data_IF_167960392527
#
_entry.id   IF_167960392527
#
_cell.length_a   1.000
_cell.length_b   1.000
_cell.length_c   1.000
_cell.angle_alpha   90.00
_cell.angle_beta   90.00
_cell.angle_gamma   90.00
#
_symmetry.space_group_name_H-M   'P 1'
#
loop_
_entity.id
_entity.type
_entity.pdbx_description
1 polymer ?
#
# COMPACT_ATOMS: atom_id res chain seq x y z
N UNK A 1 -3.15 8.35 16.12
CA UNK A 1 -1.98 8.04 15.32
C UNK A 1 -1.94 6.74 14.24
N UNK A 2 -1.56 6.51 13.02
CA UNK A 2 -1.14 5.53 12.33
C UNK A 2 0.10 5.47 11.63
N UNK A 3 0.96 4.27 11.54
CA UNK A 3 2.15 4.05 10.83
C UNK A 3 1.75 2.79 10.03
N UNK A 4 2.42 2.77 8.68
CA UNK A 4 2.38 1.75 7.82
C UNK A 4 3.77 1.83 7.25
N UNK A 5 4.32 0.29 6.46
CA UNK A 5 5.58 0.35 5.97
C UNK A 5 5.04 -0.52 4.99
N UNK A 6 5.25 -0.39 3.55
CA UNK A 6 5.42 -1.84 2.62
C UNK A 6 6.68 -1.97 2.14
N UNK A 7 6.73 -3.22 2.10
CA UNK A 7 8.11 -3.62 1.75
C UNK A 7 8.09 -5.07 0.29
N UNK A 8 9.43 -5.55 0.07
CA UNK A 8 9.67 -6.09 -1.12
C UNK A 8 10.93 -6.91 -0.60
N UNK A 9 10.82 -7.86 -0.90
CA UNK A 9 11.99 -8.90 -0.13
C UNK A 9 12.57 -9.02 -2.23
N UNK A 10 13.40 -8.50 -2.69
CA UNK A 10 14.37 -9.07 -4.10
C UNK A 10 14.59 -10.70 -4.03
N UNK A 11 14.93 -11.24 -2.94
CA UNK A 11 15.34 -12.89 -3.08
C UNK A 11 14.58 -13.82 -2.95
N UNK A 12 13.13 -13.10 -2.52
CA UNK A 12 11.83 -14.28 -2.69
C UNK A 12 10.67 -13.09 -3.77
N UNK A 13 10.65 -12.58 -3.39
CA UNK A 13 9.73 -11.59 -4.49
C UNK A 13 8.63 -11.37 -3.67
N UNK A 14 8.69 -11.53 -2.56
CA UNK A 14 7.72 -11.57 -1.20
C UNK A 14 7.22 -10.15 -0.89
N UNK A 15 5.55 -9.30 -1.24
CA UNK A 15 5.63 -8.26 -0.72
C UNK A 15 4.68 -7.95 0.42
N UNK A 16 5.05 -7.23 1.60
CA UNK A 16 4.50 -7.17 2.50
C UNK A 16 3.76 -5.87 3.19
N UNK A 17 2.79 -5.66 3.52
CA UNK A 17 2.52 -4.39 4.55
C UNK A 17 2.40 -5.00 5.94
N UNK A 18 2.81 -3.78 6.78
CA UNK A 18 2.63 -3.70 8.16
C UNK A 18 2.14 -2.33 8.82
N UNK A 19 1.43 -2.48 9.36
CA UNK A 19 0.21 -1.19 9.97
C UNK A 19 0.43 -1.24 11.37
N UNK A 20 0.50 -0.17 11.98
CA UNK A 20 0.83 -0.06 13.37
C UNK A 20 -0.41 1.34 14.18
N UNK A 21 -1.78 1.08 14.40
CA UNK A 21 -2.20 2.05 14.86
C UNK A 21 -3.33 1.93 16.43
N UNK A 22 -3.90 2.92 17.05
CA UNK A 22 -4.32 2.77 18.02
C UNK A 22 -6.25 2.59 17.88
N UNK A 23 -6.68 2.64 16.56
CA UNK A 23 -7.51 1.75 16.17
C UNK A 23 -8.18 0.36 15.93
N UNK A 24 -8.81 -0.30 16.24
CA UNK A 24 -9.08 -1.75 16.28
C UNK A 24 -8.75 -1.81 15.05
N UNK A 25 -9.06 -3.51 14.39
CA UNK A 25 -8.92 -3.92 13.00
C UNK A 25 -8.40 -3.43 11.49
N UNK A 26 -7.47 -2.40 12.16
CA UNK A 26 -6.67 -1.47 10.92
C UNK A 26 -6.13 -2.97 9.89
N UNK A 27 -5.87 -3.83 10.33
CA UNK A 27 -5.17 -5.04 9.56
C UNK A 27 -6.57 -5.17 8.45
N UNK A 28 -7.56 -4.84 8.52
CA UNK A 28 -9.03 -5.50 7.66
C UNK A 28 -8.98 -4.58 6.85
N UNK A 29 -8.25 -3.35 6.68
CA UNK A 29 -8.53 -2.12 5.66
C UNK A 29 -7.52 -1.28 5.23
N UNK A 30 -6.40 -1.48 5.69
CA UNK A 30 -5.11 -0.93 5.49
C UNK A 30 -4.76 -1.36 4.27
N UNK A 31 -4.37 -2.78 4.23
CA UNK A 31 -2.73 -3.36 3.80
C UNK A 31 -3.85 -4.20 2.64
N UNK A 32 -3.12 -3.80 1.53
CA UNK A 32 -3.60 -4.56 0.33
C UNK A 32 -2.37 -4.86 -0.25
N UNK A 33 -2.57 -6.58 -0.69
CA UNK A 33 -1.30 -7.31 -1.21
C UNK A 33 -1.70 -8.26 -2.27
N UNK A 34 -0.77 -7.81 -3.64
CA UNK A 34 -1.15 -8.88 -4.65
C UNK A 34 -0.26 -9.33 -5.15
N UNK A 35 0.75 -10.71 -5.02
CA UNK A 35 1.40 -11.28 -5.47
C UNK A 35 1.56 -11.00 -6.85
N UNK A 36 2.85 -10.86 -7.79
CA UNK A 36 2.62 -10.15 -8.80
C UNK A 36 2.38 -9.04 -9.75
N UNK A 37 1.59 -8.36 -8.49
CA UNK A 37 1.03 -6.68 -9.21
C UNK A 37 1.96 -5.56 -8.35
N UNK A 38 1.47 -5.79 -6.83
CA UNK A 38 2.03 -4.82 -5.49
C UNK A 38 1.42 -4.99 -4.19
N UNK A 39 1.93 -4.08 -3.29
CA UNK A 39 1.29 -3.71 -2.16
C UNK A 39 1.21 -2.10 -2.12
N UNK A 40 -0.21 -2.15 -1.43
CA UNK A 40 -0.70 -0.49 -0.90
C UNK A 40 -1.07 -0.36 0.65
N UNK A 41 -0.73 0.31 1.00
CA UNK A 41 -1.41 1.03 2.48
C UNK A 41 -1.75 2.23 2.31
N UNK A 42 -3.69 2.12 2.86
CA UNK A 42 -4.34 3.02 2.44
C UNK A 42 -4.77 3.34 4.17
N UNK A 43 -4.14 4.56 4.37
CA UNK A 43 -4.41 5.10 6.12
C UNK A 43 -5.02 6.59 5.96
N UNK A 44 -4.92 7.02 7.33
CA UNK A 44 -5.43 7.78 7.95
C UNK A 44 -7.48 8.18 8.14
N UNK A 45 -8.48 8.19 7.09
CA UNK A 45 -9.45 8.20 6.55
C UNK A 45 -9.48 6.94 6.16
N UNK A 46 -9.93 6.12 6.44
CA UNK A 46 -9.13 4.55 4.85
C UNK A 46 -10.80 4.52 4.17
N UNK A 47 -10.79 4.77 3.01
CA UNK A 47 -11.58 4.32 2.05
C UNK A 47 -10.91 2.94 1.10
N UNK A 48 -11.51 1.81 1.73
CA UNK A 48 -11.30 0.57 1.11
C UNK A 48 -11.55 0.35 -0.21
N UNK A 49 -12.33 1.69 -1.19
CA UNK A 49 -12.25 1.69 -2.25
C UNK A 49 -10.57 1.75 -3.13
N UNK A 50 -9.82 2.37 -2.51
CA UNK A 50 -8.27 2.74 -2.69
C UNK A 50 -7.50 1.39 -2.74
N UNK A 51 -7.79 0.64 -2.00
CA UNK A 51 -6.57 -0.67 -1.94
C UNK A 51 -6.92 -1.14 -3.11
N UNK A 52 -8.00 -1.61 -3.70
CA UNK A 52 -8.16 -2.24 -5.47
C UNK A 52 -7.68 -1.60 -6.55
N UNK A 53 -7.98 -0.29 -6.19
CA UNK A 53 -8.05 0.68 -7.59
C UNK A 53 -6.22 0.92 -7.47
N UNK A 54 -5.56 0.81 -6.53
CA UNK A 54 -4.42 1.25 -6.11
C UNK A 54 -3.72 -0.01 -6.73
N UNK A 55 -4.22 -1.11 -6.32
CA UNK A 55 -3.13 -2.35 -7.45
C UNK A 55 -3.66 -2.64 -8.37
N UNK A 56 -4.71 -2.24 -8.67
CA UNK A 56 -5.37 -1.74 -10.27
C UNK A 56 -4.20 -0.84 -10.71
N UNK A 57 -3.92 0.51 -10.15
CA UNK A 57 -2.91 0.90 -11.01
C UNK A 57 -1.48 0.68 -11.17
N UNK A 58 -1.30 -0.43 -10.38
CA UNK A 58 -0.08 -0.75 -10.32
C UNK A 58 0.34 -2.06 -11.40
N UNK A 59 -0.92 -2.41 -11.84
CA UNK A 59 -0.99 -3.75 -13.20
C UNK A 59 -1.01 -2.81 -14.31
N UNK A 60 -0.60 -1.62 -14.18
CA UNK A 60 -0.78 -1.07 -15.35
C UNK A 60 0.57 0.25 -15.60
N UNK A 61 1.57 -0.10 -14.69
CA UNK A 61 2.77 0.87 -14.32
C UNK A 61 4.25 -0.73 -13.83
N UNK A 62 5.13 -1.16 -14.81
CA UNK A 62 6.08 -0.59 -15.57
C UNK A 62 6.24 -2.02 -15.86
N UNK A 63 6.66 -1.76 -17.64
CA UNK A 63 7.43 -2.82 -18.59
C UNK A 63 8.80 -3.30 -17.88
N UNK A 64 9.14 -3.19 -16.63
CA UNK A 64 10.17 -3.35 -16.17
C UNK A 64 10.85 -4.88 -15.34
N UNK A 65 9.69 -5.47 -14.56
CA UNK A 65 9.83 -6.22 -13.50
C UNK A 65 9.72 -5.67 -12.02
N UNK A 66 9.17 -4.66 -12.37
CA UNK A 66 9.49 -4.12 -10.90
C UNK A 66 7.86 -3.94 -9.89
N UNK A 67 7.72 -4.10 -8.89
CA UNK A 67 6.12 -4.29 -8.33
C UNK A 67 5.89 -2.84 -7.27
N UNK A 68 5.00 -2.22 -7.72
CA UNK A 68 4.12 -1.35 -7.31
C UNK A 68 3.58 -1.10 -5.72
N UNK A 69 4.72 -0.01 -5.49
CA UNK A 69 5.01 -0.25 -3.45
C UNK A 69 4.13 1.25 -3.46
N UNK A 70 3.40 1.25 -2.31
CA UNK A 70 2.72 2.96 -2.07
C UNK A 70 1.76 2.90 -0.70
N UNK A 71 2.38 3.93 -0.04
CA UNK A 71 1.78 4.37 1.28
C UNK A 71 0.37 5.38 1.12
N UNK A 72 -0.43 5.44 1.41
CA UNK A 72 -1.18 6.93 0.61
C UNK A 72 -1.96 7.31 1.67
N UNK A 73 -2.05 8.49 2.17
CA UNK A 73 -2.64 8.95 3.24
C UNK A 73 -3.94 9.42 2.84
N UNK A 74 -5.25 9.30 3.36
CA UNK A 74 -6.14 10.14 2.53
C UNK A 74 -6.82 11.38 3.76
N UNK A 75 -5.87 12.04 4.51
CA UNK A 75 -6.61 13.89 4.74
C UNK A 75 -7.08 14.38 3.48
N UNK A 76 -8.22 14.99 3.12
CA UNK A 76 -8.53 15.54 1.72
C UNK A 76 -8.16 16.97 1.16
N UNK A 77 -6.59 16.93 1.78
CA UNK A 77 -5.70 18.27 1.54
C UNK A 77 -4.33 17.71 1.45
N UNK A 78 -4.11 16.56 1.37
CA UNK A 78 -2.44 16.19 0.99
C UNK A 78 -2.11 14.99 0.49
N UNK A 79 -2.01 14.74 -1.48
CA UNK A 79 -1.63 13.47 -1.63
C UNK A 79 -0.06 13.61 -1.51
N UNK A 80 0.46 12.84 -0.38
CA UNK A 80 1.77 12.37 -0.26
C UNK A 80 2.24 11.15 -0.73
N UNK A 81 2.51 11.05 -1.39
CA UNK A 81 3.51 9.71 -1.95
C UNK A 81 4.69 9.44 -1.52
N UNK A 82 4.47 9.01 -0.03
CA UNK A 82 5.89 7.79 0.40
C UNK A 82 6.19 6.94 -0.46
N UNK A 83 6.77 7.05 -1.54
CA UNK A 83 7.66 6.00 -2.12
C UNK A 83 8.67 5.60 -1.20
N UNK A 84 7.79 4.10 -0.87
CA UNK A 84 9.50 3.12 -0.49
C UNK A 84 10.26 2.94 -1.73
N UNK A 85 11.48 3.50 -1.33
CA UNK A 85 12.50 3.13 -2.31
C UNK A 85 13.14 1.39 -1.99
#
# INVERSE_FOLDING_TARGET
MTFSIVAHDPQSGELGVGVATHQPCAGAVVPWVKAGVGAVATQSFTNPAYGPEGLALHKHAVAGGDFGLSCLCHCALVRFRMGAV
#
